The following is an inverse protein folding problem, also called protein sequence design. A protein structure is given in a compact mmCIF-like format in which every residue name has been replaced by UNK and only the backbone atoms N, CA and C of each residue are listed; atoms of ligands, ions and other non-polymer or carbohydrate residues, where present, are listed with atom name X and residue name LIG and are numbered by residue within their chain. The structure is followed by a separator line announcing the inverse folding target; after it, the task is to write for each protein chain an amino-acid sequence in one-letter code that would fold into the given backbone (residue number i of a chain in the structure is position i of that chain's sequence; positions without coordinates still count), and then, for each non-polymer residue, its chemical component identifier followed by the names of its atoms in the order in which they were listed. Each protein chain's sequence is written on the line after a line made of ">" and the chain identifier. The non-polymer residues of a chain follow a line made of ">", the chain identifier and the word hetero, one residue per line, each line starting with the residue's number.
data_IF_563204914239
#
_entry.id   IF_563204914239
#
_cell.length_a   1.000
_cell.length_b   1.000
_cell.length_c   1.000
_cell.angle_alpha   90.00
_cell.angle_beta   90.00
_cell.angle_gamma   90.00
#
_symmetry.space_group_name_H-M   'P 1'
#
loop_
_entity.id
_entity.type
_entity.pdbx_description
1 polymer ?
#
# COMPACT_ATOMS: atom_id res chain seq x y z
N UNK A 1 -9.82 -43.75 24.50
CA UNK A 1 -10.38 -43.80 23.17
C UNK A 1 -9.83 -43.14 22.39
N UNK A 2 -9.68 -44.50 21.47
CA UNK A 2 -8.63 -44.13 20.11
C UNK A 2 -9.57 -43.08 19.25
N UNK A 3 -8.96 -42.19 19.04
CA UNK A 3 -9.86 -41.44 17.94
C UNK A 3 -9.09 -42.29 16.17
N UNK A 4 -10.07 -42.87 15.81
CA UNK A 4 -10.16 -43.52 14.59
C UNK A 4 -9.90 -42.53 13.40
N UNK A 5 -8.50 -42.68 12.48
CA UNK A 5 -8.18 -41.70 11.84
C UNK A 5 -8.90 -42.05 10.41
N UNK A 6 -10.27 -41.55 10.45
CA UNK A 6 -10.94 -41.32 9.38
C UNK A 6 -10.21 -40.82 8.20
N UNK A 7 -10.04 -41.81 6.92
CA UNK A 7 -9.40 -41.24 5.50
C UNK A 7 -10.09 -41.28 4.84
N UNK A 8 -10.25 -39.73 5.47
CA UNK A 8 -11.05 -38.25 4.28
C UNK A 8 -10.12 -38.20 2.85
N UNK A 9 -10.60 -38.04 1.83
CA UNK A 9 -9.60 -37.55 0.75
C UNK A 9 -8.93 -36.48 1.00
N UNK A 10 -7.37 -36.22 0.51
CA UNK A 10 -7.02 -35.48 0.87
C UNK A 10 -7.47 -33.73 0.02
N UNK A 11 -7.49 -33.10 0.60
CA UNK A 11 -8.50 -31.53 0.42
C UNK A 11 -7.17 -30.84 -0.27
N UNK A 12 -7.15 -30.14 -1.75
CA UNK A 12 -7.05 -29.11 -1.91
C UNK A 12 -6.70 -28.12 -0.94
N UNK A 13 -7.41 -27.48 0.11
CA UNK A 13 -7.34 -26.54 1.04
C UNK A 13 -6.21 -26.67 1.69
N UNK A 14 -5.95 -27.67 2.12
CA UNK A 14 -4.43 -28.22 2.96
C UNK A 14 -3.62 -27.50 2.73
N UNK A 15 -3.40 -27.98 1.71
CA UNK A 15 -2.40 -28.01 0.64
C UNK A 15 -1.97 -26.45 0.17
N UNK A 16 -3.02 -25.79 -0.15
CA UNK A 16 -3.20 -24.43 0.02
C UNK A 16 -2.72 -23.60 0.88
N UNK A 17 -3.10 -24.00 1.98
CA UNK A 17 -2.81 -23.65 3.40
C UNK A 17 -1.05 -23.67 3.91
N UNK A 18 -0.74 -24.82 3.42
CA UNK A 18 0.51 -25.17 3.90
C UNK A 18 1.85 -24.43 3.07
N UNK A 19 1.09 -24.41 1.66
CA UNK A 19 1.88 -23.13 0.92
C UNK A 19 1.65 -21.84 1.08
N UNK A 20 0.70 -21.20 1.75
CA UNK A 20 0.28 -19.83 2.59
C UNK A 20 1.60 -19.87 3.52
N UNK A 21 1.81 -20.92 4.70
CA UNK A 21 2.11 -20.55 5.91
C UNK A 21 3.67 -20.85 5.37
N UNK A 22 4.02 -21.28 4.43
CA UNK A 22 5.67 -21.66 4.35
C UNK A 22 6.16 -20.24 3.38
N UNK A 23 5.16 -19.53 2.87
CA UNK A 23 5.49 -18.37 2.72
C UNK A 23 5.68 -17.27 3.27
N UNK A 24 4.87 -17.48 4.50
CA UNK A 24 4.85 -16.45 5.74
C UNK A 24 6.01 -16.60 6.62
N UNK A 25 6.80 -18.01 6.47
CA UNK A 25 7.97 -18.31 7.47
C UNK A 25 8.74 -17.69 7.21
N UNK A 26 9.20 -17.71 5.43
CA UNK A 26 10.18 -17.62 4.37
C UNK A 26 10.22 -15.96 4.61
N UNK A 27 8.84 -15.28 4.52
CA UNK A 27 9.61 -13.57 4.71
C UNK A 27 9.80 -13.07 5.89
N UNK A 28 9.23 -14.19 6.91
CA UNK A 28 9.94 -13.76 8.65
C UNK A 28 11.08 -13.81 9.12
N UNK A 29 11.97 -14.89 8.12
CA UNK A 29 12.98 -15.59 8.04
C UNK A 29 14.19 -14.62 7.23
N UNK A 30 13.57 -13.88 6.02
CA UNK A 30 14.43 -13.32 4.93
C UNK A 30 14.75 -11.31 5.96
N UNK A 31 13.29 -11.17 6.60
CA UNK A 31 13.33 -9.87 7.49
C UNK A 31 14.51 -9.66 8.49
N UNK A 32 14.26 -11.29 9.34
CA UNK A 32 15.34 -11.56 10.23
C UNK A 32 16.52 -10.94 9.80
N UNK A 33 17.17 -12.26 8.61
CA UNK A 33 18.71 -11.82 7.64
C UNK A 33 18.94 -10.40 7.78
N UNK A 34 17.34 -9.41 7.18
CA UNK A 34 17.77 -8.25 6.83
C UNK A 34 18.13 -7.22 8.14
N UNK A 35 17.30 -7.68 9.09
CA UNK A 35 17.45 -6.95 10.40
C UNK A 35 18.99 -7.09 11.23
N UNK A 36 19.56 -8.32 10.72
CA UNK A 36 20.90 -8.54 11.28
C UNK A 36 21.62 -7.99 10.32
N UNK A 37 21.66 -7.28 9.06
CA UNK A 37 22.33 -6.38 8.53
C UNK A 37 22.87 -7.37 7.35
N UNK A 38 22.33 -8.54 7.08
CA UNK A 38 22.46 -9.30 5.84
C UNK A 38 21.04 -9.48 4.38
N UNK A 39 21.54 -8.37 3.49
CA UNK A 39 20.80 -8.37 2.77
C UNK A 39 21.27 -9.14 1.38
N UNK A 40 22.33 -9.37 1.29
CA UNK A 40 23.02 -10.37 0.24
C UNK A 40 22.63 -11.91 0.23
N UNK A 41 21.59 -11.88 -0.32
CA UNK A 41 21.02 -13.42 -0.26
C UNK A 41 19.86 -13.48 -0.97
N UNK A 42 19.49 -14.71 -2.00
CA UNK A 42 18.56 -14.95 -2.38
C UNK A 42 17.53 -15.98 -2.02
N UNK A 43 16.71 -15.89 -1.86
CA UNK A 43 15.54 -16.38 -1.13
C UNK A 43 14.45 -17.63 -2.61
N UNK A 44 14.95 -19.25 -2.40
CA UNK A 44 14.36 -19.56 -3.49
C UNK A 44 13.18 -20.22 -2.25
N UNK A 45 11.89 -20.46 -3.42
CA UNK A 45 10.94 -20.87 -2.95
C UNK A 45 10.46 -22.81 -3.35
N UNK A 46 9.65 -23.16 -3.01
CA UNK A 46 9.32 -24.84 -3.25
C UNK A 46 10.85 -25.87 -4.29
N UNK A 47 12.20 -25.34 -4.23
CA UNK A 47 12.83 -26.43 -4.38
C UNK A 47 13.78 -27.35 -3.91
N UNK A 48 15.19 -26.34 -3.09
CA UNK A 48 15.33 -27.17 -2.25
C UNK A 48 15.16 -28.12 -1.09
N UNK A 49 14.37 -27.03 -0.85
CA UNK A 49 13.41 -27.53 0.20
C UNK A 49 11.84 -26.73 0.28
N UNK A 50 10.81 -26.59 1.02
CA UNK A 50 10.03 -25.86 1.41
C UNK A 50 10.54 -24.21 1.23
N UNK A 51 11.09 -23.76 1.74
CA UNK A 51 12.56 -22.53 1.26
C UNK A 51 13.87 -22.73 1.36
N UNK A 52 14.74 -21.78 0.50
CA UNK A 52 16.25 -22.23 1.51
C UNK A 52 16.44 -20.34 0.61
N UNK A 53 17.51 -20.22 1.63
CA UNK A 53 18.53 -18.93 1.68
C UNK A 53 19.54 -19.56 0.38
N UNK A 54 19.94 -18.54 -0.50
CA UNK A 54 21.14 -18.96 -1.15
C UNK A 54 22.48 -17.85 -1.28
N UNK A 55 23.62 -18.12 -1.30
CA UNK A 55 24.28 -16.46 -0.96
C UNK A 55 25.28 -17.03 -1.94
N UNK A 56 25.48 -15.81 -2.77
CA UNK A 56 26.66 -15.78 -4.22
C UNK A 56 26.60 -17.24 -4.82
N UNK A 57 25.55 -17.85 -4.85
CA UNK A 57 24.99 -18.95 -5.87
C UNK A 57 25.16 -20.53 -4.59
N UNK A 58 25.48 -20.61 -3.64
CA UNK A 58 25.49 -20.94 -2.66
C UNK A 58 24.89 -21.16 -1.69
N UNK A 59 24.49 -22.74 -1.67
CA UNK A 59 23.05 -22.87 -0.34
C UNK A 59 23.97 -22.38 1.20
N UNK A 60 23.10 -21.32 1.95
CA UNK A 60 23.41 -20.92 3.56
C UNK A 60 22.63 -21.73 4.23
N UNK A 61 21.28 -21.62 4.10
CA UNK A 61 20.23 -22.60 4.53
C UNK A 61 19.00 -23.23 3.94
N UNK A 62 18.79 -24.34 4.49
CA UNK A 62 17.43 -24.59 3.75
C UNK A 62 16.61 -24.76 5.01
N UNK A 63 14.90 -24.67 4.65
CA UNK A 63 13.96 -24.54 5.41
C UNK A 63 13.08 -25.19 5.21
N UNK A 64 12.90 -26.76 6.16
CA UNK A 64 11.28 -27.38 5.87
C UNK A 64 10.37 -27.11 7.37
N UNK A 65 9.07 -26.69 6.52
CA UNK A 65 8.22 -26.09 7.20
C UNK A 65 7.13 -27.25 7.39
N UNK A 66 6.44 -27.39 8.55
CA UNK A 66 4.86 -28.33 8.63
C UNK A 66 3.78 -27.34 8.94
N UNK A 67 3.14 -27.30 8.34
CA UNK A 67 1.55 -26.79 9.32
C UNK A 67 0.74 -27.89 9.92
N UNK A 68 0.60 -28.32 10.78
CA UNK A 68 -0.52 -28.61 11.46
C UNK A 68 -0.37 -30.49 11.17
N UNK A 69 0.72 -31.03 11.51
CA UNK A 69 0.72 -32.43 10.83
C UNK A 69 0.52 -33.06 12.30
N UNK A 70 0.47 -32.58 13.23
CA UNK A 70 0.36 -34.09 14.63
C UNK A 70 1.10 -33.17 16.24
N UNK A 71 0.82 -33.47 17.29
CA UNK A 71 1.22 -33.00 18.28
C UNK A 71 2.43 -33.94 18.85
N UNK A 72 3.18 -34.93 17.75
CA UNK A 72 4.20 -35.34 18.57
C UNK A 72 5.11 -35.21 17.34
N UNK A 73 6.74 -35.66 18.19
CA UNK A 73 7.63 -35.56 17.42
C UNK A 73 7.81 -36.69 16.60
N UNK A 74 7.03 -38.20 16.52
CA UNK A 74 7.29 -39.27 15.82
C UNK A 74 6.16 -38.75 14.52
N UNK A 75 5.55 -37.89 14.30
CA UNK A 75 4.48 -37.57 12.89
C UNK A 75 5.59 -36.78 12.05
N UNK A 76 6.79 -36.32 12.77
CA UNK A 76 7.68 -35.86 11.86
C UNK A 76 9.04 -36.08 11.09
N UNK A 77 8.90 -37.81 11.87
CA UNK A 77 10.27 -38.34 11.46
C UNK A 77 11.07 -38.44 9.90
N UNK A 78 9.65 -38.57 8.80
CA UNK A 78 10.31 -38.68 7.84
C UNK A 78 10.80 -37.18 7.54
N UNK A 79 10.11 -36.40 8.26
CA UNK A 79 10.18 -34.88 6.88
C UNK A 79 11.25 -34.29 7.50
N UNK A 80 12.03 -34.80 9.26
CA UNK A 80 13.52 -34.56 9.77
C UNK A 80 14.66 -35.50 8.78
N UNK A 81 14.43 -36.84 8.67
CA UNK A 81 14.77 -37.27 7.71
C UNK A 81 14.99 -36.78 6.52
N UNK A 82 14.35 -36.83 5.58
CA UNK A 82 14.55 -35.64 4.47
C UNK A 82 14.96 -34.45 4.93
N UNK A 83 14.88 -33.78 5.44
CA UNK A 83 15.64 -32.71 5.48
C UNK A 83 17.04 -32.49 5.78
N UNK A 84 17.38 -33.80 6.49
CA UNK A 84 18.78 -33.70 6.40
C UNK A 84 19.18 -34.69 5.56
N UNK A 85 18.81 -35.27 4.82
CA UNK A 85 19.10 -35.75 3.65
C UNK A 85 19.24 -34.96 1.85
N UNK A 86 18.74 -33.76 1.95
CA UNK A 86 18.67 -32.73 1.31
C UNK A 86 20.43 -33.29 0.23
N UNK A 87 20.00 -33.69 -0.90
CA UNK A 87 21.29 -34.04 -2.01
C UNK A 87 21.38 -33.18 -2.92
N UNK A 88 20.75 -32.13 -3.45
CA UNK A 88 21.48 -30.71 -4.47
C UNK A 88 22.12 -29.71 -3.41
N UNK A 89 23.19 -29.27 -4.23
CA UNK A 89 23.85 -28.26 -3.51
C UNK A 89 24.40 -28.54 -1.68
N UNK A 90 24.92 -29.67 -1.93
CA UNK A 90 25.62 -30.25 -1.26
C UNK A 90 27.14 -29.93 -0.48
N UNK A 91 26.93 -28.65 0.44
CA UNK A 91 27.98 -28.18 1.52
C UNK A 91 27.47 -28.83 2.83
N UNK A 92 29.05 -29.27 3.43
CA UNK A 92 29.58 -29.86 4.50
C UNK A 92 29.18 -28.50 5.60
N UNK A 93 28.08 -28.07 6.34
CA UNK A 93 28.82 -27.61 7.31
C UNK A 93 27.06 -26.17 7.16
N UNK A 94 26.13 -26.48 5.96
CA UNK A 94 24.68 -25.82 5.84
C UNK A 94 23.91 -25.92 7.18
N UNK A 95 23.34 -24.51 7.54
CA UNK A 95 22.61 -24.95 8.65
C UNK A 95 21.11 -24.99 7.95
N UNK A 96 20.30 -26.43 8.99
CA UNK A 96 19.40 -26.50 8.58
C UNK A 96 18.02 -26.41 9.65
N UNK A 97 17.07 -26.27 9.46
CA UNK A 97 15.45 -25.93 10.20
C UNK A 97 14.56 -26.20 9.80
N UNK A 98 13.95 -26.66 10.78
CA UNK A 98 12.35 -27.61 11.22
C UNK A 98 11.66 -26.44 11.76
N UNK A 99 10.62 -26.18 11.01
CA UNK A 99 9.44 -25.29 11.35
C UNK A 99 8.33 -26.34 11.41
N UNK A 100 7.59 -25.74 12.78
CA UNK A 100 6.61 -26.24 13.15
C UNK A 100 5.45 -25.06 13.54
N UNK A 101 4.00 -24.91 13.08
CA UNK A 101 2.90 -24.45 13.43
C UNK A 101 2.46 -24.92 14.78
N UNK A 102 2.87 -25.73 15.59
CA UNK A 102 1.67 -26.15 16.76
C UNK A 102 3.59 -26.75 17.87
N UNK A 103 3.04 -26.63 19.13
CA UNK A 103 3.86 -27.12 19.94
C UNK A 103 3.53 -28.66 20.10
N UNK A 104 4.76 -29.35 19.87
CA UNK A 104 5.24 -30.80 19.45
C UNK A 104 5.62 -31.19 20.60
N UNK A 105 5.89 -32.77 21.28
CA UNK A 105 6.52 -33.60 22.13
C UNK A 105 8.23 -33.38 22.06
N UNK A 106 9.25 -32.67 22.52
CA UNK A 106 10.47 -32.94 21.86
C UNK A 106 11.06 -31.75 20.73
N UNK A 107 11.54 -30.61 20.84
CA UNK A 107 12.19 -29.64 20.26
C UNK A 107 13.75 -29.74 20.06
N UNK A 108 14.47 -30.92 20.43
CA UNK A 108 16.13 -30.99 20.61
C UNK A 108 16.29 -31.57 19.31
N UNK A 109 17.44 -30.60 18.77
CA UNK A 109 17.90 -30.99 17.17
C UNK A 109 17.57 -32.40 16.53
N UNK A 110 17.61 -32.59 15.21
CA UNK A 110 17.52 -33.83 15.58
C UNK A 110 18.94 -33.91 14.68
N UNK A 111 19.80 -35.15 14.52
CA UNK A 111 20.58 -35.84 14.05
C UNK A 111 20.68 -36.87 13.10
N UNK A 112 20.96 -36.64 12.49
CA UNK A 112 21.15 -38.00 11.26
C UNK A 112 22.28 -38.93 11.35
N UNK A 113 21.69 -39.98 10.89
CA UNK A 113 23.47 -41.15 10.99
C UNK A 113 24.34 -40.48 9.68
N UNK A 114 23.76 -39.75 8.91
CA UNK A 114 25.01 -38.74 8.04
C UNK A 114 25.73 -38.18 8.85
N UNK A 115 25.42 -37.41 10.04
CA UNK A 115 26.18 -36.54 10.93
C UNK A 115 25.43 -35.23 11.11
N UNK A 116 24.62 -35.14 10.23
CA UNK A 116 23.76 -33.57 9.94
C UNK A 116 23.08 -33.41 10.86
N UNK A 117 22.63 -32.11 11.12
CA UNK A 117 22.00 -31.83 12.33
C UNK A 117 20.76 -30.91 11.94
N UNK A 118 19.64 -31.22 11.71
CA UNK A 118 18.09 -30.35 11.68
C UNK A 118 18.02 -29.49 12.55
N UNK A 119 18.00 -28.32 12.80
CA UNK A 119 17.64 -27.61 14.10
C UNK A 119 16.22 -27.00 13.99
N UNK A 120 15.80 -27.68 15.54
CA UNK A 120 14.49 -26.57 15.67
C UNK A 120 14.37 -25.31 15.84
N UNK A 121 13.72 -24.53 14.57
CA UNK A 121 13.49 -23.21 14.49
C UNK A 121 13.21 -22.40 15.86
N UNK A 122 13.89 -21.00 16.25
CA UNK A 122 13.56 -20.10 17.40
C UNK A 122 12.41 -19.37 17.09
N UNK A 123 11.31 -19.05 17.46
CA UNK A 123 10.93 -17.69 17.18
C UNK A 123 10.46 -16.78 18.65
N UNK A 124 11.97 -16.88 19.22
CA UNK A 124 12.22 -16.05 20.09
C UNK A 124 12.28 -17.26 21.62
N UNK A 125 11.26 -17.30 22.05
CA UNK A 125 11.73 -18.28 23.44
C UNK A 125 11.22 -19.40 22.76
N UNK A 126 10.10 -19.54 21.99
CA UNK A 126 9.09 -20.62 21.00
C UNK A 126 9.99 -21.23 20.07
N UNK A 127 9.60 -22.67 20.14
CA UNK A 127 10.21 -23.13 19.17
C UNK A 127 8.75 -23.57 17.70
N UNK A 128 7.76 -23.09 17.80
CA UNK A 128 7.25 -23.01 17.09
C UNK A 128 6.04 -21.66 16.79
N UNK A 129 5.64 -21.62 15.98
CA UNK A 129 4.93 -20.26 15.56
C UNK A 129 3.73 -20.70 14.92
N UNK A 130 2.43 -20.82 15.46
CA UNK A 130 0.72 -20.52 14.58
C UNK A 130 0.51 -19.23 13.69
N UNK A 131 0.19 -19.76 12.44
CA UNK A 131 -0.27 -19.03 11.54
C UNK A 131 -1.48 -17.65 11.86
N UNK A 132 -1.66 -17.68 13.26
CA UNK A 132 -1.89 -16.47 13.33
C UNK A 132 -0.42 -15.72 14.10
N UNK A 133 0.07 -16.39 14.65
CA UNK A 133 0.96 -15.43 15.47
C UNK A 133 2.55 -15.03 14.43
N UNK A 134 2.76 -15.11 13.48
CA UNK A 134 3.63 -15.19 12.30
C UNK A 134 3.74 -13.98 12.39
N UNK A 135 2.22 -13.10 11.65
CA UNK A 135 1.86 -12.09 10.97
C UNK A 135 2.53 -10.99 12.63
N UNK A 136 2.17 -11.23 13.38
CA UNK A 136 2.75 -10.06 14.27
C UNK A 136 4.04 -9.88 14.68
N UNK A 137 4.68 -11.62 14.52
CA UNK A 137 6.04 -11.64 14.55
C UNK A 137 6.63 -10.70 13.13
N UNK A 138 6.27 -10.91 12.12
CA UNK A 138 6.98 -10.37 11.09
C UNK A 138 6.83 -9.16 11.24
N UNK A 139 5.42 -8.40 11.41
CA UNK A 139 5.47 -7.00 11.42
C UNK A 139 6.11 -6.29 12.57
N UNK A 140 6.62 -6.83 13.69
CA UNK A 140 7.55 -6.79 14.51
C UNK A 140 9.01 -6.41 14.22
N UNK A 141 9.86 -7.56 13.69
CA UNK A 141 10.36 -7.39 12.66
C UNK A 141 10.96 -5.86 11.80
N UNK A 142 9.57 -5.88 10.83
CA UNK A 142 9.74 -4.59 9.80
C UNK A 142 9.95 -3.41 10.64
N UNK A 143 9.09 -3.52 11.73
CA UNK A 143 9.34 -2.10 12.64
C UNK A 143 10.75 -1.65 13.17
N UNK A 144 11.22 -3.02 13.90
CA UNK A 144 12.49 -3.23 14.00
C UNK A 144 13.95 -2.02 13.06
N UNK A 145 13.60 -2.87 11.80
CA UNK A 145 14.61 -2.65 10.39
C UNK A 145 14.20 -0.95 10.29
N UNK A 146 12.61 -0.58 10.29
CA UNK A 146 12.54 0.89 10.18
C UNK A 146 13.36 1.61 11.24
N UNK A 147 13.24 1.43 12.71
CA UNK A 147 13.75 1.87 13.60
C UNK A 147 15.14 2.06 13.67
N UNK A 148 15.65 1.22 13.19
CA UNK A 148 17.29 1.18 13.20
C UNK A 148 17.74 2.00 11.84
N UNK A 149 16.81 2.43 10.18
CA UNK A 149 17.01 3.11 9.72
C UNK A 149 16.29 4.61 9.88
N UNK A 150 15.87 4.47 10.79
CA UNK A 150 15.33 6.24 11.35
C UNK A 150 14.31 6.49 10.07
N UNK A 151 12.88 5.34 10.50
CA UNK A 151 12.48 5.59 9.29
C UNK A 151 10.83 6.04 10.44
N UNK A 152 9.56 7.31 10.12
CA UNK A 152 8.95 7.23 11.06
C UNK A 152 7.99 6.32 10.22
N UNK A 153 7.83 5.09 11.34
CA UNK A 153 6.96 4.00 10.72
C UNK A 153 5.33 4.27 11.37
N UNK A 154 4.14 4.74 10.65
CA UNK A 154 3.19 4.81 11.35
C UNK A 154 2.58 3.36 11.14
N UNK A 155 1.08 2.90 11.89
CA UNK A 155 0.59 1.64 11.74
C UNK A 155 0.08 1.31 10.58
N UNK A 156 -0.22 2.11 9.48
CA UNK A 156 -0.53 1.88 8.32
C UNK A 156 0.36 1.84 7.49
N UNK A 157 1.66 2.36 7.55
CA UNK A 157 2.65 1.56 7.14
C UNK A 157 3.29 0.54 6.82
N UNK A 158 3.14 0.36 8.42
CA UNK A 158 3.55 -0.99 8.80
C UNK A 158 2.66 -2.53 8.05
N UNK A 159 1.59 -1.77 8.14
CA UNK A 159 0.24 -3.02 7.68
C UNK A 159 0.43 -3.13 5.98
N UNK A 160 0.76 -1.88 5.65
CA UNK A 160 0.81 -2.14 3.95
C UNK A 160 2.71 -2.81 3.78
N UNK A 161 3.89 -2.65 4.11
CA UNK A 161 4.41 -2.86 3.71
C UNK A 161 5.16 -4.59 4.12
N UNK A 162 3.72 -4.85 5.27
CA UNK A 162 3.74 -6.62 5.88
C UNK A 162 2.46 -7.30 4.56
N UNK A 163 1.67 -6.30 3.97
CA UNK A 163 0.59 -7.37 2.30
C UNK A 163 1.32 -6.94 1.58
N UNK A 164 2.33 -5.71 1.24
CA UNK A 164 3.25 -6.05 0.07
C UNK A 164 4.07 -6.84 -0.10
N UNK A 165 4.65 -7.24 0.96
CA UNK A 165 5.69 -7.71 1.00
C UNK A 165 5.41 -9.40 0.87
N UNK A 166 4.22 -9.68 1.46
CA UNK A 166 3.51 -10.49 1.61
C UNK A 166 3.17 -11.65 0.08
N UNK A 167 2.63 -10.43 -0.54
CA UNK A 167 2.18 -10.59 -1.91
C UNK A 167 3.31 -10.77 -2.65
N UNK A 168 4.05 -10.27 -2.79
CA UNK A 168 6.06 -10.26 -3.28
C UNK A 168 6.01 -12.04 -3.41
N UNK A 169 5.95 -11.96 -2.05
CA UNK A 169 6.08 -13.97 -1.78
C UNK A 169 5.02 -14.49 -2.93
N UNK A 170 3.78 -14.31 -2.74
CA UNK A 170 2.59 -15.17 -3.17
C UNK A 170 2.73 -14.69 -4.46
N UNK A 171 2.90 -13.94 -4.93
CA UNK A 171 2.96 -13.64 -6.61
C UNK A 171 4.34 -14.12 -6.95
N UNK A 172 5.44 -14.55 -6.37
CA UNK A 172 6.76 -15.31 -6.95
C UNK A 172 6.18 -16.74 -6.87
N UNK A 173 5.50 -17.36 -6.10
CA UNK A 173 5.46 -18.75 -6.00
C UNK A 173 4.29 -19.02 -7.37
N UNK A 174 3.38 -18.13 -7.82
CA UNK A 174 2.30 -18.03 -8.85
C UNK A 174 3.07 -18.08 -9.86
N UNK A 175 4.11 -17.43 -10.15
CA UNK A 175 5.04 -17.43 -11.00
C UNK A 175 5.72 -18.44 -11.52
N UNK A 176 6.14 -19.74 -10.54
CA UNK A 176 6.76 -20.70 -11.03
C UNK A 176 6.00 -21.54 -11.10
N UNK A 177 4.40 -21.68 -10.70
CA UNK A 177 3.51 -22.50 -11.12
C UNK A 177 3.28 -22.59 -12.82
N UNK A 178 3.05 -21.05 -13.30
CA UNK A 178 2.72 -20.68 -14.32
C UNK A 178 3.53 -21.12 -15.19
N UNK A 179 4.90 -20.87 -15.11
CA UNK A 179 5.86 -21.27 -15.88
C UNK A 179 6.17 -22.75 -16.15
N UNK A 180 5.72 -23.46 -15.39
CA UNK A 180 5.71 -24.74 -15.10
C UNK A 180 4.51 -25.53 -16.23
N UNK A 181 3.33 -24.72 -16.36
CA UNK A 181 2.37 -24.70 -17.37
C UNK A 181 2.32 -24.53 -18.47
N UNK A 182 2.67 -23.16 -18.89
CA UNK A 182 3.22 -22.43 -20.03
C UNK A 182 4.10 -22.70 -21.01
N UNK A 183 5.07 -22.52 -20.12
CA UNK A 183 6.77 -22.84 -20.66
C UNK A 183 7.27 -24.19 -21.01
N UNK A 184 6.84 -25.08 -19.87
CA UNK A 184 7.11 -26.38 -19.91
C UNK A 184 8.54 -27.03 -19.59
N UNK A 185 8.84 -26.04 -18.43
CA UNK A 185 9.81 -26.32 -17.80
C UNK A 185 9.53 -27.28 -16.54
N UNK A 186 10.95 -28.13 -16.25
CA UNK A 186 10.50 -29.51 -15.26
C UNK A 186 10.55 -28.11 -13.89
N UNK A 187 9.06 -28.89 -13.41
CA UNK A 187 8.61 -27.96 -11.52
C UNK A 187 10.23 -27.82 -11.14
N UNK A 188 10.80 -28.71 -11.04
CA UNK A 188 12.36 -28.12 -9.92
C UNK A 188 13.23 -26.80 -10.82
N UNK A 189 13.54 -27.15 -12.38
CA UNK A 189 14.46 -26.09 -12.86
C UNK A 189 13.28 -24.58 -12.32
N UNK A 190 12.52 -24.67 -12.72
CA UNK A 190 11.61 -23.17 -12.74
C UNK A 190 11.82 -22.70 -10.99
N UNK A 191 11.60 -23.63 -10.09
CA UNK A 191 11.70 -23.33 -8.81
C UNK A 191 12.88 -23.46 -8.38
N UNK A 192 14.44 -24.15 -9.13
CA UNK A 192 15.58 -23.78 -8.98
C UNK A 192 15.98 -22.08 -9.13
N UNK A 193 15.58 -22.09 -10.70
CA UNK A 193 16.13 -20.53 -11.03
C UNK A 193 15.54 -19.27 -10.46
N UNK A 194 13.99 -19.67 -9.94
CA UNK A 194 13.26 -18.57 -9.92
C UNK A 194 13.50 -17.70 -8.55
N UNK A 195 14.60 -17.13 -7.83
CA UNK A 195 15.20 -16.55 -6.50
C UNK A 195 14.38 -15.22 -6.72
N UNK A 196 14.23 -14.43 -5.41
CA UNK A 196 14.33 -13.32 -4.59
C UNK A 196 15.30 -12.70 -3.88
N UNK A 197 15.85 -11.89 -4.57
CA UNK A 197 16.74 -11.18 -4.00
C UNK A 197 16.48 -10.42 -2.70
N UNK A 198 17.32 -10.19 -2.04
CA UNK A 198 17.47 -10.11 -0.32
C UNK A 198 17.24 -8.48 -0.32
N UNK A 199 17.95 -7.50 -0.83
CA UNK A 199 17.78 -6.36 -1.44
C UNK A 199 16.52 -5.60 -2.04
N UNK A 200 16.32 -5.96 -3.01
CA UNK A 200 14.73 -6.25 -3.51
C UNK A 200 13.24 -6.21 -2.28
N UNK A 201 13.52 -7.44 -1.24
CA UNK A 201 12.96 -7.30 -0.08
C UNK A 201 12.76 -6.09 0.90
N UNK A 202 14.42 -5.62 0.90
CA UNK A 202 14.79 -4.60 1.54
C UNK A 202 14.02 -3.16 0.98
N UNK A 203 14.66 -3.01 -0.06
CA UNK A 203 14.13 -1.74 -1.32
C UNK A 203 12.46 -2.01 -0.96
N UNK A 204 11.98 -2.43 -0.99
CA UNK A 204 10.55 -2.15 -0.56
C UNK A 204 9.91 -1.56 0.32
N UNK A 205 10.33 -2.40 1.58
CA UNK A 205 10.32 -1.37 3.01
C UNK A 205 10.63 0.03 2.59
N UNK A 206 11.89 0.18 2.05
CA UNK A 206 12.56 1.65 1.87
C UNK A 206 11.86 2.55 0.77
N UNK A 207 11.58 2.04 -0.43
CA UNK A 207 11.32 2.78 -1.39
C UNK A 207 9.75 2.72 -1.32
N UNK A 208 8.79 1.88 -1.18
CA UNK A 208 7.16 2.15 -0.80
C UNK A 208 6.83 3.42 0.10
N UNK A 209 6.76 4.47 -0.59
CA UNK A 209 6.77 5.41 0.35
C UNK A 209 4.88 5.60 0.71
N UNK A 210 4.41 5.64 1.98
CA UNK A 210 2.92 5.75 1.86
C UNK A 210 2.40 6.25 1.13
N UNK A 211 2.72 7.22 0.51
CA UNK A 211 2.13 8.11 0.02
C UNK A 211 1.49 7.59 -1.66
N UNK A 212 1.34 6.74 -1.86
CA UNK A 212 0.78 6.16 -2.81
C UNK A 212 -0.10 5.17 -2.90
N UNK A 213 -0.86 4.77 -1.17
CA UNK A 213 -1.91 4.33 -1.68
C UNK A 213 -3.28 5.07 -1.25
N UNK A 214 -4.05 6.03 -2.04
CA UNK A 214 -4.66 6.37 -2.35
C UNK A 214 -6.00 5.70 -1.95
N UNK A 215 -6.76 4.62 -1.97
CA UNK A 215 -7.61 3.79 -1.52
C UNK A 215 -7.49 3.75 0.31
N UNK A 216 -6.60 3.76 0.67
CA UNK A 216 -6.24 3.94 2.45
C UNK A 216 -6.41 5.48 2.90
N UNK A 217 -5.58 6.30 2.04
CA UNK A 217 -6.34 8.30 2.05
C UNK A 217 -7.58 8.23 2.06
N UNK A 218 -8.09 7.42 1.23
CA UNK A 218 -9.58 7.61 0.69
C UNK A 218 -10.62 7.33 1.96
N UNK A 219 -9.84 5.77 2.78
CA UNK A 219 -11.20 5.64 3.88
C UNK A 219 -10.77 6.14 4.85
N UNK A 220 -9.18 6.66 5.47
CA UNK A 220 -8.70 7.35 6.21
C UNK A 220 -9.70 8.69 6.30
N UNK A 221 -9.57 9.17 5.33
CA UNK A 221 -10.13 10.46 4.80
C UNK A 221 -11.79 11.17 5.13
N UNK A 222 -12.59 9.29 4.23
CA UNK A 222 -13.55 9.54 4.94
C UNK A 222 -14.13 9.46 6.19
N UNK A 223 -13.30 8.68 6.83
CA UNK A 223 -13.82 8.73 8.51
C UNK A 223 -13.32 9.84 9.54
N UNK A 224 -12.88 10.69 8.83
CA UNK A 224 -11.64 11.85 10.00
C UNK A 224 -12.99 12.94 9.14
N UNK A 225 -13.24 13.10 8.03
CA UNK A 225 -14.47 13.80 7.73
C UNK A 225 -16.36 13.70 8.34
N UNK A 226 -16.18 12.49 7.76
CA UNK A 226 -17.45 11.88 8.75
C UNK A 226 -17.68 12.40 10.28
N UNK A 227 -16.72 12.29 10.75
CA UNK A 227 -16.58 12.14 12.46
C UNK A 227 -16.42 13.73 13.03
N UNK A 228 -15.39 14.58 11.87
CA UNK A 228 -15.76 16.02 12.29
C UNK A 228 -16.97 16.56 12.12
N UNK A 229 -17.69 15.92 10.91
CA UNK A 229 -18.78 16.57 10.11
C UNK A 229 -20.48 16.02 11.45
N UNK A 230 -20.19 15.14 12.34
CA UNK A 230 -20.78 14.74 12.97
C UNK A 230 -20.47 15.30 14.51
N UNK A 231 -19.33 15.97 14.35
CA UNK A 231 -19.17 16.28 16.09
C UNK A 231 -19.62 17.61 15.89
N UNK A 232 -19.19 18.49 14.26
CA UNK A 232 -19.47 19.32 14.27
C UNK A 232 -21.25 19.95 14.15
N UNK A 233 -21.72 18.90 13.61
CA UNK A 233 -23.50 19.07 13.66
C UNK A 233 -24.46 18.98 15.13
N UNK A 234 -23.40 18.13 16.29
CA UNK A 234 -23.86 17.89 17.55
C UNK A 234 -23.44 19.10 17.98
N UNK A 235 -22.23 19.58 18.43
CA UNK A 235 -21.82 20.87 19.15
C UNK A 235 -21.96 22.56 18.76
N UNK A 236 -22.50 22.48 17.78
CA UNK A 236 -22.66 23.46 16.69
C UNK A 236 -23.96 24.18 16.45
N UNK A 237 -25.35 23.41 17.15
CA UNK A 237 -26.65 23.57 16.49
C UNK A 237 -26.91 25.13 17.24
N UNK A 238 -26.02 25.86 18.55
CA UNK A 238 -26.41 27.31 18.83
C UNK A 238 -25.37 27.98 18.09
N UNK A 239 -26.22 28.93 16.90
CA UNK A 239 -24.84 29.72 16.26
C UNK A 239 -25.43 29.78 14.87
N UNK A 240 -25.24 28.73 14.43
CA UNK A 240 -25.40 28.19 13.10
C UNK A 240 -26.68 28.80 11.94
N UNK A 241 -26.88 29.51 10.96
CA UNK A 241 -27.88 30.07 10.13
C UNK A 241 -28.42 28.75 9.91
N UNK A 242 -29.83 28.25 9.48
CA UNK A 242 -30.21 27.30 8.57
C UNK A 242 -29.79 26.91 7.89
N UNK A 243 -29.05 27.79 6.74
CA UNK A 243 -28.27 27.60 5.45
C UNK A 243 -27.06 27.13 5.70
N UNK A 244 -26.36 27.77 6.42
CA UNK A 244 -25.02 26.61 6.71
C UNK A 244 -25.30 25.65 7.34
N UNK A 245 -26.07 25.23 8.38
CA UNK A 245 -26.77 24.12 8.63
C UNK A 245 -27.16 23.25 7.76
N UNK A 246 -28.08 23.61 6.46
CA UNK A 246 -28.43 22.52 5.77
C UNK A 246 -26.94 21.99 5.08
N UNK A 247 -26.43 23.31 4.57
CA UNK A 247 -24.93 22.42 3.71
C UNK A 247 -24.24 21.74 4.37
N UNK A 248 -23.60 22.03 5.75
CA UNK A 248 -22.99 21.35 6.66
C UNK A 248 -23.42 19.56 6.38
N UNK A 249 -25.10 19.50 6.67
CA UNK A 249 -25.67 17.93 6.86
C UNK A 249 -26.16 17.66 5.90
N UNK A 250 -25.71 18.09 4.58
CA UNK A 250 -26.09 17.94 2.95
C UNK A 250 -24.12 17.15 2.57
N UNK A 251 -23.34 18.14 2.69
CA UNK A 251 -22.10 17.55 2.95
C UNK A 251 -21.97 15.82 3.85
N UNK A 252 -22.51 15.71 5.55
CA UNK A 252 -22.29 15.09 5.88
C UNK A 252 -22.58 13.76 5.72
N UNK A 253 -24.13 14.25 4.50
CA UNK A 253 -25.06 13.09 4.04
C UNK A 253 -24.10 12.18 2.87
N UNK A 254 -23.48 13.29 2.12
CA UNK A 254 -22.79 13.07 1.12
C UNK A 254 -21.77 11.66 1.64
N UNK A 255 -20.62 12.69 2.57
CA UNK A 255 -19.59 11.64 3.06
C UNK A 255 -20.07 10.47 3.38
N UNK A 256 -20.72 10.55 4.15
CA UNK A 256 -21.34 9.10 4.71
C UNK A 256 -22.16 8.27 3.66
N UNK A 257 -22.27 8.98 2.29
CA UNK A 257 -23.04 7.61 1.61
C UNK A 257 -22.04 7.44 0.18
N UNK A 258 -21.09 7.93 -0.14
CA UNK A 258 -20.47 7.70 -0.78
C UNK A 258 -19.33 6.58 -0.54
N UNK A 259 -18.67 5.52 -1.14
CA UNK A 259 -17.75 4.73 -1.44
C UNK A 259 -16.24 4.91 -0.92
N UNK A 260 -15.50 4.36 0.20
CA UNK A 260 -14.45 5.22 0.07
C UNK A 260 -13.65 5.33 -1.16
N UNK A 261 -13.80 4.22 -1.85
CA UNK A 261 -12.54 3.83 -2.83
C UNK A 261 -13.47 5.23 -4.33
N UNK A 262 -14.18 6.15 -4.27
CA UNK A 262 -14.95 7.48 -4.82
C UNK A 262 -14.01 8.63 -4.36
N UNK A 263 -13.67 8.40 -3.02
CA UNK A 263 -12.67 9.72 -2.28
C UNK A 263 -12.01 9.67 -2.12
N UNK A 264 -10.85 8.69 -3.48
CA UNK A 264 -9.80 9.01 -4.06
C UNK A 264 -9.60 10.30 -5.02
N UNK A 265 -10.51 10.87 -5.68
CA UNK A 265 -10.40 11.87 -6.23
C UNK A 265 -10.57 13.08 -5.10
N UNK A 266 -11.33 13.40 -4.41
CA UNK A 266 -11.39 14.11 -3.17
C UNK A 266 -9.85 14.20 -2.30
N UNK A 267 -9.27 13.48 -1.82
CA UNK A 267 -7.88 13.09 -1.74
C UNK A 267 -6.91 13.85 -2.60
N UNK A 268 -7.13 13.78 -3.69
CA UNK A 268 -6.09 14.42 -4.68
C UNK A 268 -6.68 16.42 -4.82
N UNK A 269 -7.91 16.45 -4.35
CA UNK A 269 -8.63 18.12 -4.94
C UNK A 269 -8.23 18.73 -3.34
N UNK A 270 -8.54 18.24 -2.47
CA UNK A 270 -8.63 19.07 -0.96
C UNK A 270 -7.50 19.58 -0.98
N UNK A 271 -6.25 18.95 -1.39
CA UNK A 271 -5.36 19.98 -1.28
C UNK A 271 -4.23 19.93 -2.49
N UNK A 272 -4.44 20.68 -3.78
CA UNK A 272 -3.43 19.85 -4.68
C UNK A 272 -1.92 20.12 -5.35
N UNK A 273 -1.83 21.21 -4.02
CA UNK A 273 -0.35 21.76 -4.27
C UNK A 273 0.60 21.00 -3.14
N UNK A 274 -0.11 19.70 -2.43
CA UNK A 274 0.83 18.38 -1.80
C UNK A 274 0.29 17.44 -1.96
N UNK A 275 1.71 16.39 -2.31
CA UNK A 275 0.99 14.97 -2.19
C UNK A 275 0.25 14.37 -1.26
N UNK A 276 -0.87 13.67 -1.03
CA UNK A 276 -1.56 13.38 -0.20
C UNK A 276 -0.23 12.01 0.38
N UNK A 277 -0.01 13.28 1.74
CA UNK A 277 0.73 12.01 2.93
C UNK A 277 0.19 11.88 3.99
N UNK A 278 -0.73 12.71 4.09
CA UNK A 278 -1.37 12.97 5.69
C UNK A 278 -2.62 13.44 5.74
N UNK A 279 -3.53 13.27 6.32
CA UNK A 279 -4.60 14.38 6.07
C UNK A 279 -4.82 14.80 7.59
N UNK A 280 -4.40 16.08 7.24
CA UNK A 280 -4.52 17.54 8.07
C UNK A 280 -5.86 17.47 8.87
N UNK A 281 -5.92 17.36 10.09
CA UNK A 281 -7.17 17.96 10.68
C UNK A 281 -7.68 19.36 10.22
N UNK A 282 -6.42 20.20 10.17
CA UNK A 282 -6.80 21.84 9.60
C UNK A 282 -7.52 21.60 8.11
N UNK A 283 -7.14 20.35 6.92
CA UNK A 283 -7.68 20.73 6.06
C UNK A 283 -8.93 20.28 5.59
N UNK A 284 -9.12 18.96 6.36
CA UNK A 284 -10.32 18.92 6.81
C UNK A 284 -11.51 19.98 7.33
N UNK A 285 -10.90 20.75 8.11
CA UNK A 285 -11.84 22.01 8.67
C UNK A 285 -12.12 22.82 7.23
N UNK A 286 -10.94 23.37 7.07
CA UNK A 286 -11.26 24.43 5.70
C UNK A 286 -11.55 24.40 4.58
N UNK A 287 -11.85 23.06 4.19
CA UNK A 287 -12.73 22.45 3.56
C UNK A 287 -14.05 22.06 3.46
N UNK A 288 -14.63 21.74 5.02
CA UNK A 288 -15.71 21.58 5.16
C UNK A 288 -16.45 22.99 5.52
N UNK A 289 -15.48 23.67 5.96
CA UNK A 289 -16.15 25.64 6.22
C UNK A 289 -15.77 26.40 4.90
N UNK A 290 -15.19 26.12 3.91
CA UNK A 290 -15.71 26.78 2.66
C UNK A 290 -16.76 26.30 2.41
N UNK A 291 -17.65 25.17 2.04
CA UNK A 291 -18.51 24.41 1.56
C UNK A 291 -19.51 25.39 2.17
N UNK A 292 -19.63 25.31 3.58
CA UNK A 292 -20.82 25.85 4.45
C UNK A 292 -20.41 27.35 4.18
N UNK A 293 -19.42 28.01 4.20
CA UNK A 293 -19.34 29.34 4.16
C UNK A 293 -19.91 30.19 2.50
N UNK A 294 -19.92 29.28 1.69
CA UNK A 294 -20.45 29.69 0.08
C UNK A 294 -21.39 29.78 0.22
N UNK A 295 -22.16 30.80 -0.58
CA UNK A 295 -23.62 31.71 -0.35
C UNK A 295 -24.09 31.08 -1.25
N UNK A 296 -23.77 30.09 -2.12
CA UNK A 296 -24.16 29.15 -2.71
C UNK A 296 -24.31 27.56 -2.34
N UNK A 297 -25.99 26.79 -3.09
CA UNK A 297 -25.49 25.51 -2.35
C UNK A 297 -24.61 24.49 -3.73
N UNK A 298 -23.99 23.77 -2.76
CA UNK A 298 -23.45 22.67 -3.64
C UNK A 298 -24.09 21.33 -4.33
N UNK A 299 -23.15 20.89 -5.49
CA UNK A 299 -23.65 20.02 -6.11
C UNK A 299 -23.20 18.75 -5.86
N UNK A 300 -23.59 17.83 -5.22
CA UNK A 300 -23.12 16.29 -4.90
C UNK A 300 -23.34 15.83 -5.80
N UNK A 301 -22.61 15.39 -6.63
CA UNK A 301 -22.23 14.12 -7.30
C UNK A 301 -20.79 14.01 -7.90
N UNK A 302 -20.03 12.78 -7.15
CA UNK A 302 -18.99 12.33 -6.58
C UNK A 302 -18.34 13.12 -6.08
N UNK A 303 -17.66 14.97 -6.18
CA UNK A 303 -16.92 15.35 -5.41
C UNK A 303 -18.39 16.43 -5.70
N UNK A 304 -17.96 17.30 -4.65
CA UNK A 304 -18.84 18.52 -3.94
C UNK A 304 -18.31 20.01 -4.86
N UNK A 305 -18.66 20.43 -5.88
CA UNK A 305 -18.66 21.27 -6.69
C UNK A 305 -19.65 22.30 -7.04
N UNK A 306 -19.73 23.34 -7.70
CA UNK A 306 -20.50 24.30 -8.62
C UNK A 306 -20.42 24.26 -9.75
N UNK A 307 -21.43 25.30 -10.33
CA UNK A 307 -21.77 25.50 -11.22
C UNK A 307 -21.77 26.85 -11.56
N UNK A 308 -20.68 27.99 -12.30
CA UNK A 308 -21.69 28.85 -13.62
C UNK A 308 -22.31 29.19 -14.23
N UNK A 309 -22.85 30.06 -14.74
CA UNK A 309 -23.63 29.96 -15.78
C UNK A 309 -23.20 29.49 -17.08
N UNK A 310 -22.03 29.44 -17.44
CA UNK A 310 -21.33 28.96 -18.53
C UNK A 310 -21.03 27.28 -18.00
N UNK A 311 -21.69 26.76 -17.00
CA UNK A 311 -21.29 25.63 -17.08
C UNK A 311 -19.83 25.13 -16.67
N UNK A 312 -18.98 26.24 -16.16
CA UNK A 312 -17.61 25.75 -15.55
C UNK A 312 -17.62 25.06 -14.34
N UNK A 313 -16.84 24.18 -14.17
CA UNK A 313 -17.14 23.30 -12.45
C UNK A 313 -15.85 24.57 -11.76
N UNK A 314 -16.58 24.60 -10.43
CA UNK A 314 -15.71 25.34 -9.41
C UNK A 314 -15.67 24.04 -8.26
N UNK A 315 -14.66 24.00 -7.90
CA UNK A 315 -14.28 23.07 -6.83
C UNK A 315 -13.56 23.69 -5.44
N UNK A 316 -14.35 23.60 -4.23
CA UNK A 316 -13.64 24.13 -2.54
C UNK A 316 -12.54 23.07 -2.83
N UNK A 317 -11.24 23.88 -2.05
CA UNK A 317 -10.19 23.09 -1.55
C UNK A 317 -9.78 23.52 -0.24
N UNK A 318 -8.67 22.64 0.23
CA UNK A 318 -8.60 23.60 1.53
C UNK A 318 -6.98 24.58 1.16
N UNK A 319 -6.63 25.00 0.21
CA UNK A 319 -5.77 25.61 -0.58
C UNK A 319 -5.65 27.00 0.70
N UNK A 320 -4.75 27.42 1.38
CA UNK A 320 -4.47 28.00 2.25
C UNK A 320 -3.06 28.76 2.15
N UNK A 321 -3.98 30.22 1.51
CA UNK A 321 -2.13 31.09 0.66
C UNK A 321 -2.74 32.51 1.47
N UNK A 322 -2.42 32.79 2.60
CA UNK A 322 -2.46 33.94 3.24
C UNK A 322 -2.07 35.44 2.26
N UNK A 323 -0.71 34.98 2.13
CA UNK A 323 0.29 35.66 1.39
C UNK A 323 0.47 36.08 -0.20
N UNK A 324 0.84 36.71 -0.50
CA UNK A 324 0.81 36.54 -2.21
C UNK A 324 2.14 36.01 -3.13
N UNK A 325 3.51 35.57 -1.73
CA UNK A 325 4.21 35.18 -2.44
C UNK A 325 4.07 33.43 -2.39
N UNK A 326 3.27 33.16 -1.54
CA UNK A 326 2.66 31.59 -1.21
C UNK A 326 2.02 31.66 -3.00
N UNK A 327 1.11 32.46 -3.70
CA UNK A 327 1.18 32.18 -4.72
C UNK A 327 2.23 31.21 -5.88
N UNK A 328 3.62 31.68 -5.74
CA UNK A 328 4.46 31.14 -6.88
C UNK A 328 4.87 29.67 -6.22
N UNK A 329 5.04 29.53 -4.78
CA UNK A 329 5.14 28.08 -4.08
C UNK A 329 4.30 27.32 -4.67
N UNK A 330 2.74 27.18 -4.37
CA UNK A 330 1.55 26.57 -4.68
C UNK A 330 1.44 26.50 -6.51
N UNK A 331 1.94 27.56 -6.69
CA UNK A 331 2.37 26.92 -8.64
C UNK A 331 3.21 25.82 -9.33
N UNK A 332 4.07 26.18 -8.50
CA UNK A 332 5.16 25.37 -8.34
C UNK A 332 5.30 23.45 -7.49
N UNK A 333 4.23 23.38 -7.12
CA UNK A 333 4.43 22.62 -6.24
C UNK A 333 2.64 21.52 -6.66
N UNK A 334 1.71 22.64 -7.57
CA UNK A 334 0.82 21.56 -7.97
C UNK A 334 1.45 21.20 -9.16
N UNK A 335 2.56 21.99 -10.25
CA UNK A 335 2.88 21.66 -11.54
C UNK A 335 4.09 20.31 -11.39
N UNK A 336 4.77 20.39 -10.12
CA UNK A 336 5.21 18.82 -9.46
C UNK A 336 4.88 17.80 -9.28
N UNK A 337 3.17 17.93 -8.34
CA UNK A 337 2.48 17.06 -8.71
C UNK A 337 1.66 16.27 -9.54
N UNK A 338 1.51 17.41 -10.66
CA UNK A 338 0.91 17.05 -11.93
C UNK A 338 1.64 15.74 -13.19
N UNK A 339 2.93 16.56 -12.89
CA UNK A 339 4.50 15.94 -13.26
C UNK A 339 4.06 14.54 -13.00
N UNK A 340 4.10 13.98 -11.89
CA UNK A 340 4.26 12.43 -11.43
C UNK A 340 3.11 11.66 -10.65
N UNK A 341 1.54 12.25 -11.09
CA UNK A 341 0.05 12.00 -10.83
C UNK A 341 -0.55 12.32 -11.74
N UNK A 342 -0.48 11.21 -12.80
CA UNK A 342 -2.05 11.53 -13.79
C UNK A 342 -2.74 11.69 -13.24
N UNK A 343 -3.66 10.79 -12.27
CA UNK A 343 -4.61 11.13 -11.96
C UNK A 343 -5.18 13.18 -11.29
N UNK A 344 -4.08 13.19 -10.79
CA UNK A 344 -4.61 14.75 -10.71
C UNK A 344 -4.50 15.35 -12.04
N UNK A 345 -3.82 15.13 -12.61
CA UNK A 345 -3.80 16.14 -13.91
C UNK A 345 -4.91 15.94 -14.68
N UNK A 346 -5.47 14.59 -14.95
CA UNK A 346 -7.03 14.27 -15.15
C UNK A 346 -8.28 15.14 -14.50
N UNK A 347 -8.12 15.33 -12.97
CA UNK A 347 -8.97 15.45 -12.44
C UNK A 347 -9.03 17.31 -12.47
N UNK A 348 -7.81 17.82 -11.97
CA UNK A 348 -7.40 19.44 -13.00
C UNK A 348 -7.81 19.90 -14.12
N UNK A 349 -8.17 18.74 -15.47
CA UNK A 349 -8.76 19.11 -16.59
C UNK A 349 -9.92 19.64 -16.62
N UNK A 350 -10.93 18.22 -15.63
CA UNK A 350 -12.18 19.08 -15.71
C UNK A 350 -12.57 19.58 -14.52
N UNK A 351 -11.62 20.03 -13.51
CA UNK A 351 -12.03 20.57 -12.23
C UNK A 351 -11.23 21.75 -12.56
N UNK A 352 -10.92 22.75 -13.78
CA UNK A 352 -9.71 23.56 -13.30
C UNK A 352 -10.32 25.27 -12.88
N UNK A 353 -11.29 25.28 -11.92
CA UNK A 353 -11.73 26.45 -11.20
C UNK A 353 -11.32 25.82 -9.96
N UNK A 354 -10.41 25.99 -9.06
CA UNK A 354 -9.89 25.73 -7.31
C UNK A 354 -10.26 26.62 -6.58
N UNK A 355 -11.18 26.70 -5.92
CA UNK A 355 -11.73 28.02 -4.80
C UNK A 355 -11.00 27.28 -3.60
N UNK A 356 -9.57 28.35 -3.29
CA UNK A 356 -9.26 28.33 -1.97
C UNK A 356 -10.01 28.77 -0.92
N UNK A 357 -9.65 27.71 0.02
CA UNK A 357 -10.41 28.27 1.68
C UNK A 357 -9.81 29.91 1.85
N UNK A 358 -8.47 29.99 1.64
CA UNK A 358 -8.13 31.90 1.62
C UNK A 358 -7.05 31.91 0.71
N UNK A 359 -7.04 32.91 -0.15
CA UNK A 359 -6.73 33.56 -0.67
C UNK A 359 -6.53 34.75 -1.29
N UNK A 360 -5.07 35.37 -1.26
CA UNK A 360 -5.61 36.78 -1.11
C UNK A 360 -5.96 37.93 -2.72
N UNK A 361 -5.68 37.24 -3.07
CA UNK A 361 -6.00 37.39 -4.79
C UNK A 361 -6.23 36.34 -5.57
N UNK A 362 -6.96 35.80 -6.84
CA UNK A 362 -6.88 34.68 -8.20
C UNK A 362 -5.80 34.65 -9.09
N UNK A 363 -5.21 33.69 -9.06
CA UNK A 363 -4.03 33.81 -9.89
C UNK A 363 -4.55 32.14 -10.98
N UNK A 364 -3.60 32.37 -11.71
CA UNK A 364 -3.73 31.51 -12.49
C UNK A 364 -2.43 30.78 -12.93
N UNK A 365 -2.42 29.16 -13.14
CA UNK A 365 -1.32 28.04 -13.47
C UNK A 365 -1.36 28.38 -14.31
N UNK A 366 -0.31 28.60 -15.77
CA UNK A 366 -0.20 27.73 -17.10
C UNK A 366 0.51 26.52 -16.62
N UNK A 367 -0.01 25.37 -17.35
CA UNK A 367 0.29 23.70 -16.80
C UNK A 367 1.75 23.51 -17.82
N UNK A 368 1.36 24.27 -18.99
CA UNK A 368 2.25 23.76 -20.06
C UNK A 368 2.05 22.56 -21.06
N UNK A 369 0.69 22.24 -20.28
CA UNK A 369 0.29 20.86 -21.08
C UNK A 369 -0.84 21.16 -22.00
N UNK A 370 -0.37 20.46 -23.19
CA UNK A 370 -1.04 20.65 -24.70
C UNK A 370 -2.32 19.53 -24.53
N UNK A 371 -3.69 20.06 -24.64
CA UNK A 371 -4.73 19.14 -25.36
C UNK A 371 -4.24 17.88 -26.82
N UNK A 372 -3.47 17.00 -26.51
CA UNK A 372 -3.04 16.08 -27.52
C UNK A 372 -3.27 14.85 -27.05
N UNK A 373 -4.35 14.14 -26.85
CA UNK A 373 -4.35 12.58 -27.27
C UNK A 373 -3.31 12.00 -28.51
N UNK A 374 -2.89 11.94 -28.02
CA UNK A 374 -2.05 10.80 -28.84
C UNK A 374 -0.98 11.76 -30.40
N UNK A 375 0.27 12.24 -29.96
CA UNK A 375 1.00 12.66 -30.93
C UNK A 375 2.30 12.59 -30.55
N UNK A 376 3.23 12.24 -31.63
CA UNK A 376 4.90 12.21 -31.65
C UNK A 376 5.25 13.80 -30.96
N UNK A 377 6.79 13.83 -30.42
CA UNK A 377 7.14 14.90 -29.71
C UNK A 377 7.28 15.77 -31.61
N UNK A 378 7.60 14.45 -32.69
CA UNK A 378 7.55 15.76 -33.58
C UNK A 378 6.50 16.96 -34.02
N UNK A 379 5.14 16.15 -34.01
CA UNK A 379 4.03 16.57 -34.54
C UNK A 379 3.77 17.37 -33.13
N UNK A 380 4.12 17.31 -32.17
CA UNK A 380 3.49 18.45 -31.09
C UNK A 380 4.56 19.80 -31.52
N UNK A 381 5.39 19.91 -31.53
CA UNK A 381 6.27 21.35 -32.20
C UNK A 381 5.70 21.81 -33.36
N UNK A 382 5.72 21.34 -34.37
CA UNK A 382 4.78 21.89 -35.54
C UNK A 382 3.57 22.56 -35.32
N UNK A 383 2.63 21.93 -34.37
CA UNK A 383 1.74 22.60 -33.93
C UNK A 383 1.71 23.43 -32.77
N UNK A 384 2.36 23.90 -32.30
CA UNK A 384 2.90 25.14 -31.00
C UNK A 384 3.05 26.39 -32.04
N UNK A 385 3.92 26.15 -33.33
CA UNK A 385 4.02 27.17 -34.45
C UNK A 385 3.16 27.70 -35.06
N UNK A 386 1.49 27.01 -35.07
CA UNK A 386 0.22 27.56 -35.96
C UNK A 386 -0.75 27.64 -34.86
N UNK A 387 -0.14 27.82 -33.39
CA UNK A 387 -1.87 28.68 -32.52
C UNK A 387 -2.58 27.70 -32.07
N UNK A 388 -2.58 26.32 -32.81
CA UNK A 388 -3.88 25.17 -32.28
C UNK A 388 -4.21 24.78 -31.21
N UNK A 389 -3.14 25.03 -30.06
CA UNK A 389 -3.49 24.50 -29.06
C UNK A 389 -3.67 24.95 -27.84
N UNK A 390 -4.93 24.55 -26.93
CA UNK A 390 -5.38 24.86 -25.71
C UNK A 390 -4.25 24.28 -24.92
N UNK A 391 -3.90 25.34 -23.82
CA UNK A 391 -3.01 24.85 -22.48
C UNK A 391 -3.77 24.94 -21.27
N UNK A 392 -3.75 23.75 -20.59
CA UNK A 392 -4.81 23.43 -19.53
C UNK A 392 -3.97 24.51 -18.74
N UNK A 393 -5.34 25.50 -18.91
CA UNK A 393 -4.72 26.68 -17.46
C UNK A 393 -5.98 26.53 -16.22
N UNK A 394 -5.11 26.01 -14.97
CA UNK A 394 -5.71 26.10 -13.90
C UNK A 394 -6.41 27.12 -13.49
N UNK A 395 -6.89 27.53 -12.38
CA UNK A 395 -7.50 28.93 -11.96
C UNK A 395 -7.58 28.79 -10.41
N UNK A 396 -6.88 29.20 -9.67
CA UNK A 396 -6.72 29.44 -8.29
C UNK A 396 -8.13 30.81 -8.20
N UNK A 397 -8.86 30.74 -7.27
CA UNK A 397 -10.10 31.74 -7.08
C UNK A 397 -10.54 31.94 -5.60
N UNK A 398 -9.95 33.28 -5.50
CA UNK A 398 -10.78 33.61 -4.18
C UNK A 398 -12.17 33.09 -3.60
N UNK A 399 -12.67 33.45 -2.85
CA UNK A 399 -13.92 32.73 -2.27
C UNK A 399 -15.07 33.99 -2.89
N UNK A 400 -14.71 35.51 -2.59
CA UNK A 400 -15.63 36.35 -2.93
C UNK A 400 -15.74 36.61 -4.46
N UNK A 401 -14.84 35.96 -4.93
CA UNK A 401 -14.65 36.09 -7.02
C UNK A 401 -15.91 34.86 -7.12
N UNK A 402 -15.63 33.54 -6.66
CA UNK A 402 -16.12 32.57 -6.63
C UNK A 402 -17.72 32.91 -6.74
N UNK A 403 -17.77 33.01 -5.36
CA UNK A 403 -19.25 33.59 -5.22
C UNK A 403 -20.30 34.90 -6.21
N UNK A 404 -19.15 35.79 -6.56
CA UNK A 404 -19.82 36.83 -7.68
C UNK A 404 -19.75 35.99 -8.92
N UNK A 405 -19.21 35.19 -9.08
CA UNK A 405 -19.60 34.30 -10.16
C UNK A 405 -20.57 33.11 -10.21
N UNK A 406 -20.87 32.77 -9.38
CA UNK A 406 -21.97 31.71 -8.72
C UNK A 406 -23.19 32.29 -8.47
N UNK A 407 -23.45 33.60 -8.12
CA UNK A 407 -24.87 34.10 -7.89
C UNK A 407 -24.89 35.58 -9.04
N UNK A 408 -24.34 35.24 -9.87
CA UNK A 408 -24.44 35.93 -11.48
C UNK A 408 -25.82 34.97 -12.29
N UNK A 409 -25.69 34.20 -11.58
CA UNK A 409 -27.33 33.28 -12.02
C UNK A 409 -28.63 34.29 -12.16
#
# INVERSE_FOLDING_TARGET
>A
MVEEDESYPASAISSWSGFVYQGKIALYHCLKLILEGDVDFELQLDSTDDFAVYKKGVLSSAHQVKAKVGKYRSSYNEALAKSAAIELDRTAGITRYFHVSVEISGTADYVDSNGEIVKFYSYGDDKHCGLGDIEALTKSVISEICKARTIELSKNLLESNYCVLSEKISSKAIEIHKQIQIEGDSERKAAYANRIDGQAILDDILNKNPYNDTEYFAIELKTRLHSYLEDKLDQSLPGMTDAVYWRARQLYKHIRDTEASELKTLCQLMKPSERFSRIQRADIRRYSELIQALGVDPIFDKLPHYLDKQKKFYVPTALYLPEIEEHNECVSDILTEIKSNDDLLKLLFEYNNLIAFRARESFMIDTKYTVSSDLSEQETQERVDSNIIKTLCIRVVTKEEAEARLNDN
#
